data_IF_800004044231
#
_entry.id   IF_800004044231
#
_cell.length_a   1.000
_cell.length_b   1.000
_cell.length_c   1.000
_cell.angle_alpha   90.00
_cell.angle_beta   90.00
_cell.angle_gamma   90.00
#
_symmetry.space_group_name_H-M   'P 1'
#
loop_
_entity.id
_entity.type
_entity.pdbx_description
1 polymer ?
#
# COMPACT_ATOMS: atom_id res chain seq x y z
N UNK A 1 27.48 0.31 8.75
CA UNK A 1 27.06 0.19 9.20
C UNK A 1 25.81 -0.72 9.12
N UNK A 2 26.07 -1.80 9.33
CA UNK A 2 25.02 -3.13 9.23
C UNK A 2 23.75 -3.42 7.83
N UNK A 3 24.82 -3.02 6.92
CA UNK A 3 23.63 -3.83 5.57
C UNK A 3 23.04 -4.84 6.12
N UNK A 4 22.97 -6.00 7.32
CA UNK A 4 22.42 -7.29 7.27
C UNK A 4 20.91 -7.06 8.50
N UNK A 5 20.94 -5.81 8.25
CA UNK A 5 19.46 -5.76 8.86
C UNK A 5 18.14 -5.91 8.36
N UNK A 6 18.68 -4.86 6.90
CA UNK A 6 17.50 -4.57 6.10
C UNK A 6 17.59 -5.28 4.96
N UNK A 7 16.43 -5.92 3.99
CA UNK A 7 16.47 -5.87 2.52
C UNK A 7 16.41 -5.18 1.97
N UNK A 8 15.88 -4.08 2.28
CA UNK A 8 15.46 -3.11 1.65
C UNK A 8 15.11 -1.55 2.45
N UNK A 9 15.90 -0.68 1.96
CA UNK A 9 15.66 0.30 3.13
C UNK A 9 15.34 2.26 1.92
N UNK A 10 14.61 2.69 2.46
CA UNK A 10 15.18 4.14 1.59
C UNK A 10 15.03 5.14 2.95
N UNK A 11 14.91 6.27 2.39
CA UNK A 11 15.36 7.33 3.50
C UNK A 11 13.81 7.36 4.22
N UNK A 12 12.66 6.75 3.96
CA UNK A 12 11.96 7.20 4.82
C UNK A 12 10.89 5.93 5.41
N UNK A 13 11.55 4.50 5.24
CA UNK A 13 11.25 3.30 5.39
C UNK A 13 12.54 2.23 5.27
N UNK A 14 11.85 0.84 5.81
CA UNK A 14 12.89 0.06 5.83
C UNK A 14 11.95 -0.84 5.86
N UNK A 15 12.95 -2.60 5.24
CA UNK A 15 11.76 -3.97 5.33
C UNK A 15 13.34 -4.63 5.92
N UNK A 16 12.71 -5.35 7.12
CA UNK A 16 13.83 -5.99 7.89
C UNK A 16 14.23 -7.28 7.25
N UNK A 17 15.26 -8.13 7.20
CA UNK A 17 14.91 -9.53 6.82
C UNK A 17 13.91 -10.59 7.41
N UNK A 18 13.17 -9.95 9.00
CA UNK A 18 11.99 -10.77 9.69
C UNK A 18 10.89 -10.69 9.27
N UNK A 19 10.88 -9.50 8.59
CA UNK A 19 9.24 -8.90 8.12
C UNK A 19 9.56 -9.80 6.37
N UNK A 20 10.45 -9.41 5.41
CA UNK A 20 10.90 -10.66 4.58
C UNK A 20 10.55 -11.61 4.70
N UNK A 21 10.92 -12.57 5.90
CA UNK A 21 10.89 -13.65 5.96
C UNK A 21 8.83 -14.00 6.14
N UNK A 22 8.13 -12.92 6.50
CA UNK A 22 7.11 -13.68 6.69
C UNK A 22 6.52 -13.26 5.25
N UNK A 23 6.44 -12.74 4.11
CA UNK A 23 6.06 -12.69 2.89
C UNK A 23 6.84 -14.70 2.27
N UNK A 24 7.38 -14.97 2.63
CA UNK A 24 8.31 -16.18 2.47
C UNK A 24 7.59 -17.27 2.84
N UNK A 25 6.68 -17.31 3.76
CA UNK A 25 6.48 -18.34 4.94
C UNK A 25 4.88 -18.19 4.80
N UNK A 26 4.60 -16.82 4.41
CA UNK A 26 2.88 -16.91 4.28
C UNK A 26 2.43 -16.34 5.74
N UNK A 27 2.95 -15.92 6.69
CA UNK A 27 2.74 -14.86 7.61
C UNK A 27 2.32 -13.64 7.63
N UNK A 28 1.31 -12.61 8.50
CA UNK A 28 1.05 -11.72 8.59
C UNK A 28 2.00 -10.58 8.01
N UNK A 29 1.52 -9.46 7.00
CA UNK A 29 2.48 -8.55 6.39
C UNK A 29 2.72 -7.47 7.70
N UNK A 30 3.46 -6.89 7.78
CA UNK A 30 4.01 -5.58 8.53
C UNK A 30 3.64 -4.47 7.92
N UNK A 31 3.45 -3.57 9.03
CA UNK A 31 3.38 -1.71 8.56
C UNK A 31 4.48 -1.32 7.45
N UNK A 32 5.80 -1.86 7.61
CA UNK A 32 6.84 -1.76 6.98
C UNK A 32 6.79 -2.23 5.46
N UNK A 33 6.41 -3.70 5.60
CA UNK A 33 5.58 -4.39 4.14
C UNK A 33 5.19 -3.49 3.22
N UNK A 34 4.17 -2.92 4.14
CA UNK A 34 3.18 -2.55 3.12
C UNK A 34 3.42 -0.49 2.51
N UNK A 35 4.62 -0.59 3.52
CA UNK A 35 5.04 1.19 3.14
C UNK A 35 5.59 0.79 2.36
N UNK A 36 7.06 -0.35 2.04
CA UNK A 36 7.64 -0.19 0.69
C UNK A 36 6.90 -0.74 -0.60
N UNK A 37 5.85 -1.37 -0.29
CA UNK A 37 5.05 -1.39 -1.76
C UNK A 37 4.36 0.14 -2.21
N UNK A 38 3.98 0.69 -0.92
CA UNK A 38 3.44 2.15 -1.23
C UNK A 38 3.98 3.17 -2.11
N UNK A 39 5.21 2.57 -1.77
CA UNK A 39 6.74 3.72 -2.06
C UNK A 39 7.17 3.39 -3.02
N UNK A 40 7.07 2.15 -3.80
CA UNK A 40 7.48 1.96 -4.65
C UNK A 40 5.93 1.89 -5.71
N UNK A 41 4.65 1.62 -5.41
CA UNK A 41 3.61 2.12 -6.24
C UNK A 41 3.98 3.35 -6.68
N UNK A 42 4.16 4.41 -5.47
CA UNK A 42 4.63 5.87 -6.32
C UNK A 42 5.43 6.42 -7.39
N UNK A 43 6.76 5.52 -7.05
CA UNK A 43 7.55 5.77 -7.94
C UNK A 43 7.27 5.22 -9.51
N UNK A 44 6.70 3.81 -9.71
CA UNK A 44 5.81 3.14 -10.80
C UNK A 44 4.97 4.32 -11.43
N UNK A 45 3.42 4.74 -10.64
CA UNK A 45 2.96 5.44 -10.95
C UNK A 45 3.49 6.67 -11.86
N UNK A 46 4.39 7.59 -11.32
CA UNK A 46 4.77 8.92 -11.31
C UNK A 46 6.00 9.03 -12.10
N UNK A 47 6.68 7.43 -12.62
CA UNK A 47 7.55 7.14 -13.70
C UNK A 47 6.95 6.67 -14.87
N UNK A 48 5.64 5.87 -15.03
CA UNK A 48 5.10 5.40 -16.22
C UNK A 48 3.58 6.17 -16.21
N UNK A 49 3.40 6.94 -17.33
CA UNK A 49 2.79 7.14 -18.16
C UNK A 49 1.24 6.81 -18.28
N UNK A 50 1.37 5.25 -18.35
CA UNK A 50 0.27 4.32 -18.58
C UNK A 50 -0.38 4.41 -17.31
N UNK A 51 -0.23 4.49 -16.12
CA UNK A 51 -0.80 4.99 -14.93
C UNK A 51 -1.66 6.36 -14.44
N UNK A 52 -2.77 5.80 -13.68
CA UNK A 52 -3.56 7.26 -13.60
C UNK A 52 -3.07 7.96 -12.19
N UNK A 53 -2.60 9.35 -12.92
CA UNK A 53 -1.43 10.07 -11.64
C UNK A 53 -2.58 10.74 -11.13
N UNK A 54 -3.64 10.88 -10.85
CA UNK A 54 -5.00 11.04 -10.43
C UNK A 54 -5.64 10.08 -9.12
N UNK A 55 -4.62 9.29 -8.93
CA UNK A 55 -4.94 8.24 -7.68
C UNK A 55 -3.66 8.49 -7.32
N UNK A 56 -3.68 8.76 -5.64
CA UNK A 56 -2.86 8.55 -4.58
C UNK A 56 -3.25 7.28 -3.53
N UNK A 57 -2.05 6.58 -2.98
CA UNK A 57 -2.32 5.74 -2.19
C UNK A 57 -1.20 6.26 -1.31
N UNK A 58 -2.21 5.79 0.28
CA UNK A 58 -1.42 6.47 1.33
C UNK A 58 -0.94 5.42 2.23
N UNK A 59 0.45 5.93 3.15
CA UNK A 59 0.74 4.54 3.84
C UNK A 59 -0.05 4.50 5.05
N UNK A 60 -0.16 3.60 5.30
CA UNK A 60 -0.39 2.85 6.46
C UNK A 60 -0.84 3.67 7.71
N UNK A 61 0.58 4.22 8.25
CA UNK A 61 0.55 5.61 9.35
C UNK A 61 -0.74 6.62 9.19
N UNK A 62 -1.15 6.78 8.25
CA UNK A 62 -2.52 7.92 7.84
C UNK A 62 -3.64 7.32 8.58
N UNK A 63 -4.14 5.81 8.70
CA UNK A 63 -5.42 5.77 8.87
C UNK A 63 -4.90 5.50 10.31
N UNK A 64 -3.97 5.14 11.14
CA UNK A 64 -3.65 4.93 12.55
C UNK A 64 -3.85 6.47 13.25
N UNK A 65 -3.26 7.42 12.37
CA UNK A 65 -3.10 8.73 12.79
C UNK A 65 -4.58 9.59 12.85
N UNK A 66 -5.40 9.24 11.88
CA UNK A 66 -6.78 9.51 11.98
C UNK A 66 -7.70 8.64 13.25
N UNK A 67 -7.41 7.33 13.57
CA UNK A 67 -7.70 6.46 14.85
C UNK A 67 -7.12 7.39 15.89
N UNK A 68 -5.92 8.04 16.01
CA UNK A 68 -5.07 8.28 17.34
C UNK A 68 -6.12 9.77 17.39
N UNK A 69 -6.80 10.11 17.01
CA UNK A 69 -7.71 11.14 17.08
C UNK A 69 -6.82 12.72 17.03
N UNK A 70 -5.67 12.64 16.34
CA UNK A 70 -4.49 13.46 16.46
C UNK A 70 -4.45 14.94 14.96
N UNK A 71 -5.75 15.41 14.61
CA UNK A 71 -5.75 16.29 13.31
C UNK A 71 -4.17 17.18 13.10
N UNK A 72 -3.69 17.56 14.30
CA UNK A 72 -2.91 18.20 13.77
C UNK A 72 -1.59 17.43 13.10
N UNK A 73 -1.14 16.26 13.75
CA UNK A 73 -0.10 15.65 12.72
C UNK A 73 -0.85 14.68 12.17
N UNK A 74 -1.96 14.82 11.28
CA UNK A 74 -2.25 14.08 10.36
C UNK A 74 -2.21 15.12 9.22
N UNK A 75 -2.35 16.49 9.11
CA UNK A 75 -2.00 17.48 8.73
C UNK A 75 -0.83 17.79 7.98
N UNK A 76 -0.18 17.98 9.06
CA UNK A 76 1.83 17.96 9.58
C UNK A 76 1.93 16.59 8.13
N UNK A 77 1.78 15.40 8.62
CA UNK A 77 2.32 14.28 7.45
C UNK A 77 1.62 14.26 6.19
N UNK A 78 0.33 14.44 6.04
CA UNK A 78 0.00 15.07 5.04
C UNK A 78 0.50 15.73 3.95
N UNK A 79 1.15 16.97 4.68
CA UNK A 79 1.65 18.06 3.82
C UNK A 79 3.10 17.25 3.66
N UNK A 80 3.63 16.98 4.35
CA UNK A 80 5.38 15.97 4.24
C UNK A 80 5.08 14.73 3.31
N UNK A 81 3.88 14.21 2.79
CA UNK A 81 3.72 12.68 2.11
C UNK A 81 2.90 13.09 0.89
N UNK A 82 2.21 14.55 0.54
CA UNK A 82 1.37 14.41 -0.61
C UNK A 82 1.28 16.03 -0.71
N UNK A 83 2.26 16.16 -1.66
CA UNK A 83 2.21 17.75 -2.53
C UNK A 83 1.02 18.07 -2.39
N UNK A 84 0.48 19.26 -2.11
CA UNK A 84 -1.18 20.09 -1.92
C UNK A 84 -1.55 20.49 -3.49
N UNK A 85 -0.64 20.47 -4.48
CA UNK A 85 -0.79 20.14 -5.85
C UNK A 85 -1.22 18.61 -6.12
N UNK A 86 -0.67 17.85 -5.74
CA UNK A 86 -0.80 16.46 -5.91
C UNK A 86 -2.08 15.92 -5.56
N UNK A 87 -2.39 16.69 -4.09
CA UNK A 87 -3.65 16.68 -3.51
C UNK A 87 -5.06 16.99 -4.03
N UNK A 88 -4.80 18.20 -4.63
CA UNK A 88 -5.99 18.97 -5.23
C UNK A 88 -5.86 18.18 -6.57
N UNK A 89 -5.29 17.78 -7.48
CA UNK A 89 -5.42 17.09 -8.63
C UNK A 89 -5.64 15.48 -8.69
N UNK A 90 -5.97 14.59 -7.40
CA UNK A 90 -6.38 13.15 -7.21
C UNK A 90 -7.95 13.73 -6.76
N UNK A 91 -7.77 12.80 -8.02
CA UNK A 91 -9.70 11.60 -7.96
C UNK A 91 -9.88 10.71 -6.92
N UNK A 92 -9.00 9.95 -6.76
CA UNK A 92 -8.72 9.00 -5.93
C UNK A 92 -7.85 8.78 -4.90
N UNK A 93 -7.96 8.40 -3.62
CA UNK A 93 -7.38 7.99 -2.20
C UNK A 93 -7.45 6.77 -2.01
N UNK A 94 -6.08 5.90 -1.84
CA UNK A 94 -6.83 4.83 -1.02
C UNK A 94 -5.83 4.81 -0.03
N UNK A 95 -6.35 3.62 0.92
CA UNK A 95 -5.66 3.99 1.99
C UNK A 95 -5.59 2.81 2.64
N UNK A 96 -4.46 1.93 3.32
CA UNK A 96 -3.95 0.66 3.60
C UNK A 96 -4.59 1.11 5.02
N UNK A 97 -5.24 0.27 5.78
CA UNK A 97 -5.91 0.20 7.20
C UNK A 97 -5.49 -1.33 7.82
N UNK A 98 -4.90 -1.28 9.22
CA UNK A 98 -4.27 -2.62 9.92
C UNK A 98 -5.43 -2.08 10.98
N UNK A 99 -5.98 -2.78 11.37
CA UNK A 99 -6.95 -3.07 12.55
C UNK A 99 -7.16 -4.89 13.08
N UNK A 100 -6.95 -4.77 14.55
CA UNK A 100 -6.90 -5.95 15.15
C UNK A 100 -6.33 -7.05 14.27
N UNK A 101 -5.13 -6.94 13.56
CA UNK A 101 -4.30 -7.79 13.14
C UNK A 101 -4.69 -8.14 11.37
N UNK A 102 -5.50 -7.53 11.01
CA UNK A 102 -6.55 -7.67 9.71
C UNK A 102 -6.14 -6.40 8.74
N UNK A 103 -5.84 -6.28 7.41
CA UNK A 103 -5.62 -5.56 6.55
C UNK A 103 -6.68 -5.55 5.80
N UNK A 104 -7.15 -4.11 5.67
CA UNK A 104 -8.48 -3.50 5.12
C UNK A 104 -7.98 -2.54 4.48
N UNK A 105 -8.56 -1.93 3.18
CA UNK A 105 -8.57 -0.88 2.23
C UNK A 105 -9.48 0.03 1.86
N UNK A 106 -9.40 1.50 2.03
CA UNK A 106 -10.70 2.51 1.82
C UNK A 106 -10.41 3.25 0.76
N UNK A 107 -11.53 2.85 -0.11
CA UNK A 107 -11.54 3.47 -1.52
C UNK A 107 -11.93 5.17 -1.58
N UNK A 108 -11.48 6.16 -1.40
CA UNK A 108 -12.10 7.76 -1.24
C UNK A 108 -11.96 8.20 -2.97
N UNK A 109 -13.19 7.99 -3.06
CA UNK A 109 -13.35 8.91 -4.57
C UNK A 109 -14.00 10.25 -4.31
N UNK A 110 -12.94 11.18 -4.72
CA UNK A 110 -12.68 12.97 -4.53
C UNK A 110 -13.63 13.39 -5.85
N UNK A 111 -14.77 13.55 -5.29
CA UNK A 111 -15.56 14.40 -6.41
C UNK A 111 -16.41 16.02 -5.80
N UNK A 112 -17.32 16.31 -6.25
CA UNK A 112 -18.32 17.60 -5.67
C UNK A 112 -18.44 16.94 -3.92
N UNK A 113 -18.12 17.40 -3.03
CA UNK A 113 -17.89 16.72 -1.85
C UNK A 113 -19.77 16.93 -0.99
N UNK A 114 -20.73 17.22 -1.72
CA UNK A 114 -22.27 17.59 -1.28
C UNK A 114 -22.85 16.67 -0.59
N UNK A 115 -22.12 15.39 -0.88
CA UNK A 115 -22.96 13.81 -0.59
C UNK A 115 -21.23 12.50 -0.35
N UNK A 116 -21.86 12.27 0.79
CA UNK A 116 -20.41 11.00 1.15
C UNK A 116 -21.29 9.80 1.15
N UNK A 117 -20.94 8.86 0.60
CA UNK A 117 -21.71 7.31 0.58
C UNK A 117 -20.56 6.37 1.43
N UNK A 118 -20.86 5.52 2.10
CA UNK A 118 -19.68 4.64 2.02
C UNK A 118 -20.80 2.94 1.53
N UNK A 119 -19.80 2.95 0.95
CA UNK A 119 -20.46 1.52 -0.04
C UNK A 119 -19.51 0.33 0.36
N UNK A 120 -19.95 -0.82 0.74
CA UNK A 120 -19.44 -2.14 0.65
C UNK A 120 -19.08 -2.71 -0.79
N UNK A 121 -17.92 -3.20 -1.32
CA UNK A 121 -17.66 -3.62 -2.59
C UNK A 121 -17.09 -4.93 -2.77
N UNK A 122 -17.73 -5.93 -3.47
CA UNK A 122 -17.68 -6.87 -3.70
C UNK A 122 -16.47 -7.09 -4.22
N UNK A 123 -15.18 -7.76 -3.18
CA UNK A 123 -14.10 -8.07 -3.64
C UNK A 123 -14.28 -9.84 -3.40
N UNK A 124 -12.84 -10.35 -4.16
CA UNK A 124 -12.23 -11.79 -3.68
C UNK A 124 -12.16 -11.65 -2.00
N UNK A 125 -12.49 -12.40 -1.53
CA UNK A 125 -12.89 -12.76 0.06
C UNK A 125 -11.77 -14.14 -0.25
N UNK A 126 -10.99 -13.79 1.00
CA UNK A 126 -9.83 -14.48 1.18
C UNK A 126 -10.71 -15.42 2.36
N UNK A 127 -9.66 -16.72 1.94
CA UNK A 127 -9.96 -17.92 2.69
C UNK A 127 -9.47 -17.47 4.13
N UNK A 128 -9.34 -19.37 4.97
CA UNK A 128 -8.52 -18.47 6.40
C UNK A 128 -7.18 -18.90 6.38
N UNK A 129 -6.14 -17.91 5.64
CA UNK A 129 -5.30 -17.21 5.72
C UNK A 129 -4.85 -15.99 6.11
N UNK A 130 -3.62 -16.04 6.28
CA UNK A 130 -2.59 -14.56 6.34
C UNK A 130 -2.38 -13.86 5.27
N UNK A 131 -3.30 -13.88 4.45
CA UNK A 131 -3.09 -13.15 3.27
C UNK A 131 -3.95 -11.73 3.03
N UNK A 132 -4.55 -11.03 4.20
CA UNK A 132 -5.12 -10.16 4.01
C UNK A 132 -4.68 -8.74 3.42
N UNK A 133 -3.21 -8.69 3.83
CA UNK A 133 -2.06 -7.63 2.88
C UNK A 133 -1.97 -8.09 1.80
N UNK A 134 -1.91 -9.08 1.16
CA UNK A 134 -1.35 -9.53 0.01
C UNK A 134 -3.24 -8.97 -0.73
N UNK A 135 -3.95 -9.95 -0.19
CA UNK A 135 -5.27 -9.60 -0.90
C UNK A 135 -5.73 -7.97 -1.25
N UNK A 136 -5.22 -6.80 -0.19
CA UNK A 136 -5.20 -5.57 -0.26
C UNK A 136 -4.30 -4.91 -0.85
N UNK A 137 -3.07 -5.83 -0.96
CA UNK A 137 -2.05 -4.94 -2.66
C UNK A 137 -2.85 -5.64 -3.43
N UNK A 138 -3.00 -6.36 -3.82
CA UNK A 138 -3.47 -6.54 -5.07
C UNK A 138 -4.80 -6.33 -5.93
N UNK A 139 -5.44 -5.54 -4.78
CA UNK A 139 -6.57 -4.95 -4.38
C UNK A 139 -6.55 -3.14 -5.32
N UNK A 140 -5.41 -2.62 -4.54
CA UNK A 140 -4.50 -1.10 -5.02
C UNK A 140 -4.52 -1.66 -6.23
N UNK A 141 -3.23 -2.42 -6.74
CA UNK A 141 -2.77 -3.17 -7.91
C UNK A 141 -3.96 -2.52 -9.11
N UNK A 142 -5.52 -3.56 -8.82
CA UNK A 142 -6.19 -3.86 -9.92
C UNK A 142 -7.00 -2.27 -10.20
N UNK A 143 -6.84 -1.22 -9.55
CA UNK A 143 -7.04 -0.01 -8.97
C UNK A 143 -6.61 1.01 -9.66
N UNK A 144 -4.83 0.68 -9.57
CA UNK A 144 -3.94 1.03 -10.37
C UNK A 144 -3.91 1.09 -11.75
N UNK A 145 -3.75 -0.54 -11.64
CA UNK A 145 -4.08 -1.28 -13.41
C UNK A 145 -5.08 -1.14 -14.13
N UNK A 146 -6.32 -0.64 -13.78
CA UNK A 146 -6.96 -0.50 -14.16
C UNK A 146 -7.77 -2.07 -14.68
N UNK A 147 -7.51 -3.29 -14.33
CA UNK A 147 -8.16 -4.21 -14.50
C UNK A 147 -8.79 -4.76 -13.24
N UNK A 148 -9.71 -6.00 -13.62
CA UNK A 148 -10.70 -6.62 -12.93
C UNK A 148 -9.65 -7.46 -11.80
N UNK A 149 -9.64 -7.71 -10.65
CA UNK A 149 -9.58 -8.12 -9.34
C UNK A 149 -9.87 -9.77 -9.60
N UNK A 150 -9.24 -10.47 -9.90
CA UNK A 150 -8.98 -12.00 -9.95
C UNK A 150 -7.70 -12.02 -9.03
N UNK A 151 -7.84 -12.62 -7.52
CA UNK A 151 -7.30 -13.48 -6.65
C UNK A 151 -7.61 -15.00 -6.92
N UNK A 152 -7.06 -16.01 -7.93
CA UNK A 152 -6.86 -17.40 -7.50
C UNK A 152 -6.51 -17.88 -6.51
N UNK A 153 -7.78 -18.91 -5.40
CA UNK A 153 -7.24 -19.44 -4.38
C UNK A 153 -5.65 -20.10 -4.43
N UNK A 154 -5.23 -20.07 -3.71
CA UNK A 154 -3.47 -20.73 -4.10
C UNK A 154 -2.32 -19.90 -4.98
N UNK A 155 -3.07 -18.53 -5.59
CA UNK A 155 -1.98 -17.49 -5.88
C UNK A 155 -1.18 -16.87 -5.19
N UNK A 156 -1.68 -16.60 -3.72
CA UNK A 156 -1.21 -15.63 -2.80
C UNK A 156 0.59 -16.07 -2.70
N UNK A 157 1.12 -17.25 -2.72
CA UNK A 157 2.12 -17.32 -2.47
C UNK A 157 3.12 -17.13 -3.57
N UNK A 158 2.59 -16.90 -4.63
CA UNK A 158 3.18 -16.56 -6.10
C UNK A 158 3.17 -14.71 -5.84
N UNK A 159 2.25 -14.19 -5.29
CA UNK A 159 2.05 -12.76 -4.80
C UNK A 159 3.17 -12.52 -4.26
N UNK A 160 3.46 -12.95 -3.34
CA UNK A 160 4.16 -13.01 -1.97
C UNK A 160 5.66 -13.00 -2.36
N UNK A 161 5.71 -14.13 -3.15
CA UNK A 161 6.83 -14.14 -4.26
C UNK A 161 7.64 -13.09 -5.05
N UNK A 162 6.62 -12.48 -5.56
CA UNK A 162 6.97 -11.70 -6.57
C UNK A 162 7.40 -10.37 -5.72
N UNK A 163 6.27 -10.12 -4.81
CA UNK A 163 6.62 -8.32 -3.98
C UNK A 163 8.18 -9.13 -3.18
N UNK A 164 8.47 -10.00 -2.65
CA UNK A 164 10.14 -10.56 -1.73
C UNK A 164 10.93 -10.04 -2.96
N UNK A 165 10.61 -10.93 -4.01
CA UNK A 165 12.04 -10.29 -5.33
C UNK A 165 12.15 -8.96 -5.81
N UNK A 166 11.03 -8.28 -5.90
CA UNK A 166 11.07 -6.74 -5.78
C UNK A 166 11.55 -5.84 -4.90
N UNK A 167 11.79 -6.47 -3.42
CA UNK A 167 12.49 -6.12 -2.48
C UNK A 167 14.04 -6.19 -2.83
N UNK A 168 14.31 -7.76 -2.76
CA UNK A 168 15.89 -7.49 -3.05
C UNK A 168 16.31 -7.25 -4.40
N UNK A 169 15.49 -7.42 -5.56
CA UNK A 169 16.45 -6.86 -7.19
C UNK A 169 16.26 -5.22 -7.17
N UNK A 170 15.51 -4.27 -6.47
CA UNK A 170 15.62 -3.25 -6.33
C UNK A 170 16.23 -2.34 -4.79
N UNK A 171 16.95 -3.39 -4.44
CA UNK A 171 17.65 -3.29 -3.44
C UNK A 171 18.47 -1.72 -3.33
N UNK A 172 18.97 -1.35 -3.93
CA UNK A 172 19.86 -0.43 -4.13
C UNK A 172 19.40 1.20 -5.50
N UNK A 173 17.74 0.74 -5.94
CA UNK A 173 17.21 1.66 -6.88
C UNK A 173 15.86 1.84 -6.38
N UNK A 174 15.45 3.05 -6.40
CA UNK A 174 14.02 3.35 -6.58
C UNK A 174 13.71 3.30 -7.44
N UNK A 175 13.93 2.78 -8.71
CA UNK A 175 13.59 3.16 -9.99
C UNK A 175 13.32 1.36 -10.27
N UNK A 176 12.88 1.02 -10.42
CA UNK A 176 12.11 -0.09 -11.02
C UNK A 176 10.30 -0.59 -11.37
#
# INVERSE_FOLDING_TARGET
MTSDTYIWKCAEASVSHLDAYKLLTGGELSDDVIDAFVIRLWNKIETTNSYDQKIHVTRPWLAQAFLDGNREMVAKRMKENVSQQKFLECERILIPIVSSGHWHMSNWRLGNLEHHVIVSVDTPQQGPTLDCGIFMIEFINSIVEKRSITIPEGDCAKYRAKFYATLLYARDSPFL
#
